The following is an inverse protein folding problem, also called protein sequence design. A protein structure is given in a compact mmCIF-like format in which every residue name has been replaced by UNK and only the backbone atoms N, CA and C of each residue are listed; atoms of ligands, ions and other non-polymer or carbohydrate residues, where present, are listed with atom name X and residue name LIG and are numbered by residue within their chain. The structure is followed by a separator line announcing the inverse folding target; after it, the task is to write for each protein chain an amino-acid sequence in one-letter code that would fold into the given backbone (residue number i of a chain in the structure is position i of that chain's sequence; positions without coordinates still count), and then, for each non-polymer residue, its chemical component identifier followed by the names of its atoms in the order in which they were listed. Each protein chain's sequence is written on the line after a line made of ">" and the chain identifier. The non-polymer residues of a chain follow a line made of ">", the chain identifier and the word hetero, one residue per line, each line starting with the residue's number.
data_IF_719132378676
#
_entry.id   IF_719132378676
#
_cell.length_a   1.000
_cell.length_b   1.000
_cell.length_c   1.000
_cell.angle_alpha   90.00
_cell.angle_beta   90.00
_cell.angle_gamma   90.00
#
_symmetry.space_group_name_H-M   'P 1'
#
loop_
_entity.id
_entity.type
_entity.pdbx_description
1 polymer ?
#
# COMPACT_ATOMS: atom_id res chain seq x y z
N UNK A 1 28.17 9.10 20.27
CA UNK A 1 27.01 8.65 19.35
C UNK A 1 26.28 8.81 19.65
N UNK A 2 25.41 9.72 19.50
CA UNK A 2 24.07 10.50 19.50
C UNK A 2 22.71 9.51 19.53
N UNK A 3 22.32 9.01 20.71
CA UNK A 3 21.03 8.32 20.89
C UNK A 3 19.73 8.79 20.34
N UNK A 4 19.92 10.19 19.95
CA UNK A 4 18.64 10.98 19.56
C UNK A 4 18.64 10.28 17.75
N UNK A 5 19.84 10.34 17.00
CA UNK A 5 19.66 10.10 15.71
C UNK A 5 18.79 8.70 15.48
N UNK A 6 19.11 7.64 16.45
CA UNK A 6 18.36 6.18 15.91
C UNK A 6 16.84 6.18 16.35
N UNK A 7 17.07 6.66 17.59
CA UNK A 7 15.26 7.36 17.69
C UNK A 7 14.31 7.64 16.27
N UNK A 8 15.12 8.44 15.89
CA UNK A 8 14.26 9.39 14.80
C UNK A 8 14.33 8.51 13.82
N UNK A 9 15.07 7.51 13.40
CA UNK A 9 15.34 7.40 11.90
C UNK A 9 14.10 5.77 12.66
N UNK A 10 13.70 5.27 13.80
CA UNK A 10 12.93 4.20 14.09
C UNK A 10 11.73 4.83 13.90
N UNK A 11 11.33 6.13 14.02
CA UNK A 11 10.14 6.51 14.13
C UNK A 11 9.50 6.54 12.72
N UNK A 12 11.09 6.99 11.65
CA UNK A 12 10.42 7.16 10.35
C UNK A 12 10.28 5.56 9.85
N UNK A 13 10.62 4.72 10.50
CA UNK A 13 10.46 3.33 9.29
C UNK A 13 9.33 2.87 9.95
N UNK A 14 9.23 3.48 11.17
CA UNK A 14 7.67 2.82 11.52
C UNK A 14 6.63 3.46 10.81
N UNK A 15 6.97 5.02 10.97
CA UNK A 15 5.51 4.99 9.77
C UNK A 15 5.24 4.68 8.41
N UNK A 16 6.59 4.84 8.17
CA UNK A 16 6.86 4.05 6.63
C UNK A 16 6.09 3.22 6.45
N UNK A 17 6.51 2.11 7.31
CA UNK A 17 5.49 0.84 7.38
C UNK A 17 3.91 0.43 7.81
N UNK A 18 3.50 1.80 8.82
CA UNK A 18 2.39 2.01 8.86
C UNK A 18 1.39 2.62 7.69
N UNK A 19 2.21 3.58 6.98
CA UNK A 19 1.65 3.75 5.23
C UNK A 19 1.59 2.85 4.51
N UNK A 20 2.00 1.73 5.03
CA UNK A 20 2.36 0.48 3.75
C UNK A 20 0.83 -0.83 4.09
N UNK A 21 0.91 -0.56 5.49
CA UNK A 21 -0.05 -1.72 6.42
C UNK A 21 -1.37 -1.57 5.42
N UNK A 22 -1.96 -3.13 5.77
CA UNK A 22 -3.53 -3.48 4.94
C UNK A 22 -4.11 -2.39 5.85
N UNK A 23 -5.24 -2.05 5.57
CA UNK A 23 -6.76 -1.61 5.71
C UNK A 23 -7.18 -2.45 6.74
N UNK A 24 -7.54 -1.48 7.98
CA UNK A 24 -8.33 -3.17 8.65
C UNK A 24 -9.76 -3.72 7.92
N UNK A 25 -10.17 -2.38 7.13
CA UNK A 25 -11.49 -2.52 6.32
C UNK A 25 -11.58 -2.53 5.04
N UNK A 26 -11.93 -3.35 4.42
CA UNK A 26 -12.34 -2.74 2.01
C UNK A 26 -12.03 -1.98 2.12
N UNK A 27 -11.42 -1.16 1.26
CA UNK A 27 -11.52 0.54 0.46
C UNK A 27 -12.91 0.51 -0.16
N UNK A 28 -13.54 1.43 -0.57
CA UNK A 28 -14.57 2.05 -0.94
C UNK A 28 -13.64 1.67 -2.48
N UNK A 29 -14.66 1.68 -3.65
CA UNK A 29 -13.69 1.92 -5.21
C UNK A 29 -13.12 3.68 -5.27
N UNK A 30 -13.87 4.45 -5.06
CA UNK A 30 -13.25 6.07 -4.95
C UNK A 30 -12.02 5.70 -4.15
N UNK A 31 -11.96 5.56 -2.65
CA UNK A 31 -10.59 5.33 -2.34
C UNK A 31 -9.82 4.45 -2.88
N UNK A 32 -10.08 2.98 -3.09
CA UNK A 32 -9.23 2.35 -3.78
C UNK A 32 -8.71 3.28 -5.12
N UNK A 33 -9.12 3.79 -5.58
CA UNK A 33 -8.62 4.47 -6.85
C UNK A 33 -7.91 5.41 -6.55
N UNK A 34 -7.99 6.41 -5.53
CA UNK A 34 -6.82 7.22 -4.95
C UNK A 34 -5.51 6.35 -4.82
N UNK A 35 -5.79 5.12 -3.45
CA UNK A 35 -4.61 4.22 -3.48
C UNK A 35 -3.54 4.31 -4.09
N UNK A 36 -4.46 3.66 -5.39
CA UNK A 36 -3.69 2.97 -6.55
C UNK A 36 -2.31 4.23 -7.17
N UNK A 37 -3.28 5.86 -7.01
CA UNK A 37 -2.40 6.87 -7.38
C UNK A 37 -1.33 7.07 -6.50
N UNK A 38 -1.94 7.13 -5.02
CA UNK A 38 -0.60 7.63 -4.40
C UNK A 38 0.52 6.06 -3.79
N UNK A 39 0.22 5.36 -4.47
CA UNK A 39 1.12 4.20 -3.98
C UNK A 39 1.56 3.41 -5.65
N UNK A 40 1.75 4.51 -6.44
CA UNK A 40 2.28 4.46 -7.87
C UNK A 40 3.78 3.97 -7.77
N UNK A 41 4.34 4.20 -7.19
CA UNK A 41 5.65 3.37 -7.19
C UNK A 41 5.44 1.88 -5.99
N UNK A 42 5.11 1.94 -5.69
CA UNK A 42 4.73 0.50 -4.96
C UNK A 42 4.54 -0.47 -5.95
N UNK A 43 5.12 -1.97 -5.42
CA UNK A 43 4.30 -3.34 -6.32
C UNK A 43 3.14 -3.84 -5.06
N UNK A 44 2.33 -4.37 -5.28
CA UNK A 44 1.04 -4.93 -4.91
C UNK A 44 1.66 -6.00 -3.65
N UNK A 45 2.53 -7.10 -4.30
CA UNK A 45 3.39 -7.47 -3.92
C UNK A 45 3.97 -7.74 -2.08
N UNK A 46 4.77 -6.48 -2.43
CA UNK A 46 5.47 -5.54 -1.28
C UNK A 46 4.41 -4.25 -0.03
N UNK A 47 3.53 -3.90 -0.97
CA UNK A 47 2.68 -3.71 -0.54
C UNK A 47 1.10 -3.73 0.00
N UNK A 48 1.08 -3.82 1.58
CA UNK A 48 -0.22 -4.71 1.60
C UNK A 48 -1.67 -3.45 1.36
N UNK A 49 -1.54 -2.48 1.42
CA UNK A 49 -2.36 -1.38 1.02
C UNK A 49 -2.58 -1.08 -0.08
N UNK A 50 -1.44 -1.47 -1.11
CA UNK A 50 -1.83 -1.30 -2.72
C UNK A 50 -2.71 -2.71 -2.90
N UNK A 51 -2.17 -3.62 -2.51
CA UNK A 51 -3.20 -4.76 -2.60
C UNK A 51 -4.28 -4.63 -2.58
N UNK A 52 -4.59 -4.65 -1.33
CA UNK A 52 -6.10 -4.44 -1.47
C UNK A 52 -6.61 -3.42 -1.79
N UNK A 53 -6.37 -2.27 -2.31
CA UNK A 53 -7.29 -1.25 -3.08
C UNK A 53 -7.11 -2.22 -4.77
N UNK A 54 -5.98 -2.58 -4.99
CA UNK A 54 -5.90 -3.66 -6.12
C UNK A 54 -7.19 -4.97 -5.81
N UNK A 55 -7.09 -5.20 -5.08
CA UNK A 55 -8.03 -6.29 -4.69
C UNK A 55 -9.43 -5.79 -4.75
N UNK A 56 -10.04 -4.40 -4.24
CA UNK A 56 -11.09 -4.02 -4.21
C UNK A 56 -11.53 -3.61 -5.77
N UNK A 57 -10.81 -2.88 -6.42
CA UNK A 57 -11.08 -2.84 -7.65
C UNK A 57 -11.17 -3.98 -8.59
N UNK A 58 -10.58 -5.05 -8.88
CA UNK A 58 -11.17 -6.38 -9.29
C UNK A 58 -12.11 -6.77 -8.60
N UNK A 59 -12.21 -6.49 -7.38
CA UNK A 59 -14.28 -7.21 -7.12
C UNK A 59 -15.23 -6.48 -8.08
N UNK A 60 -14.65 -4.98 -7.96
CA UNK A 60 -15.74 -4.54 -9.05
C UNK A 60 -15.87 -4.44 -9.81
N UNK A 61 -14.59 -5.01 -10.78
CA UNK A 61 -14.91 -5.42 -11.72
C UNK A 61 -14.15 -3.77 -13.29
N UNK A 62 -13.19 -3.12 -12.19
CA UNK A 62 -12.49 -1.78 -12.38
C UNK A 62 -11.13 -1.85 -12.93
N UNK A 63 -10.24 -3.41 -12.94
CA UNK A 63 -9.55 -3.75 -12.94
C UNK A 63 -9.70 -5.17 -13.04
N UNK A 64 -8.30 -5.34 -14.21
CA UNK A 64 -8.31 -7.06 -14.78
C UNK A 64 -6.62 -6.76 -14.22
N UNK A 65 -5.74 -7.87 -13.58
CA UNK A 65 -4.71 -8.07 -12.90
C UNK A 65 -3.83 -8.18 -14.41
N UNK A 66 -2.85 -7.62 -14.55
CA UNK A 66 -1.61 -8.10 -15.78
C UNK A 66 -1.21 -9.96 -15.36
N UNK A 67 -2.12 -10.69 -16.05
CA UNK A 67 -1.33 -11.92 -15.88
C UNK A 67 -0.02 -12.19 -16.70
N UNK A 68 1.17 -11.44 -16.75
CA UNK A 68 2.29 -10.97 -17.84
C UNK A 68 3.72 -10.41 -16.32
N UNK A 69 2.87 -9.99 -15.26
CA UNK A 69 3.90 -10.26 -14.12
C UNK A 69 3.23 -10.88 -13.02
N UNK A 70 4.16 -11.66 -12.34
CA UNK A 70 3.88 -12.18 -11.35
C UNK A 70 3.30 -10.93 -9.73
N UNK A 71 2.53 -11.36 -9.26
CA UNK A 71 2.18 -10.77 -7.91
C UNK A 71 3.05 -10.17 -7.49
#
# INVERSE_FOLDING_TARGET
>A
MTTNSLAMYQLIALYDAAAHAAPVLPFSVHMAHEMMQLHLGCRAKHCARKAAAQQTLVEAGRMVPSSTKPR
#
